data_IF_786075421732
#
_entry.id   IF_786075421732
#
_cell.length_a   1.000
_cell.length_b   1.000
_cell.length_c   1.000
_cell.angle_alpha   90.00
_cell.angle_beta   90.00
_cell.angle_gamma   90.00
#
_symmetry.space_group_name_H-M   'P 1'
#
loop_
_entity.id
_entity.type
_entity.pdbx_description
1 polymer ?
#
# COMPACT_ATOMS: atom_id res chain seq x y z
N UNK A 1 10.73 -18.86 6.69
CA UNK A 1 10.65 -17.62 5.77
C UNK A 1 9.20 -16.59 6.32
N UNK A 2 9.69 -15.28 6.80
CA UNK A 2 8.21 -14.75 6.74
C UNK A 2 7.71 -14.30 5.98
N UNK A 3 5.81 -14.58 5.53
CA UNK A 3 5.08 -14.07 4.63
C UNK A 3 5.32 -12.73 3.85
N UNK A 4 5.65 -11.81 4.83
CA UNK A 4 5.62 -10.97 4.57
C UNK A 4 7.14 -9.84 4.17
N UNK A 5 7.70 -9.43 3.56
CA UNK A 5 8.67 -8.19 3.52
C UNK A 5 9.59 -8.23 4.40
N UNK A 6 11.09 -8.41 5.02
CA UNK A 6 11.35 -7.70 6.04
C UNK A 6 12.48 -6.20 5.72
N UNK A 7 12.87 -5.99 7.10
CA UNK A 7 12.92 -4.23 6.74
C UNK A 7 14.58 -5.13 5.97
N UNK A 8 14.68 -4.09 5.34
CA UNK A 8 16.08 -4.16 4.08
C UNK A 8 16.46 -5.16 3.10
N UNK A 9 14.67 -5.67 3.03
CA UNK A 9 14.58 -6.62 1.64
C UNK A 9 14.36 -5.52 0.61
N UNK A 10 14.90 -5.83 -0.47
CA UNK A 10 14.89 -5.25 -1.77
C UNK A 10 13.40 -5.07 -2.39
N UNK A 11 12.36 -3.97 -2.82
CA UNK A 11 11.52 -4.12 -3.13
C UNK A 11 11.22 -4.89 -4.49
N UNK A 12 10.44 -6.03 -4.53
CA UNK A 12 9.96 -7.04 -5.63
C UNK A 12 9.41 -5.96 -6.74
N UNK A 13 10.51 -6.36 -7.89
CA UNK A 13 10.09 -5.91 -9.11
C UNK A 13 8.09 -6.18 -9.70
N UNK A 14 7.54 -5.04 -10.41
CA UNK A 14 6.48 -5.26 -10.84
C UNK A 14 6.04 -4.53 -12.13
N UNK A 15 5.22 -5.01 -13.36
CA UNK A 15 4.93 -4.08 -14.33
C UNK A 15 3.52 -4.67 -14.47
N UNK A 16 2.78 -3.36 -13.99
CA UNK A 16 1.36 -3.44 -13.90
C UNK A 16 0.46 -2.40 -14.62
N UNK A 17 -0.43 -2.56 -15.27
CA UNK A 17 -1.54 -1.89 -15.59
C UNK A 17 -1.63 -0.60 -15.04
N UNK A 18 -2.22 0.60 -14.98
CA UNK A 18 -2.66 1.41 -14.03
C UNK A 18 -4.19 1.98 -14.86
N UNK A 19 -4.46 2.60 -13.78
CA UNK A 19 -6.38 3.56 -14.14
C UNK A 19 -5.88 4.74 -14.96
N UNK A 20 -4.58 5.20 -15.24
CA UNK A 20 -4.61 6.51 -16.57
C UNK A 20 -4.13 5.38 -18.11
N UNK A 21 -4.34 4.60 -18.02
CA UNK A 21 -3.86 3.62 -19.30
C UNK A 21 -2.39 3.40 -19.55
N UNK A 22 -1.53 3.96 -18.46
CA UNK A 22 -0.39 3.47 -18.87
C UNK A 22 -0.24 2.53 -18.20
N UNK A 23 1.38 1.27 -18.58
CA UNK A 23 1.73 0.31 -17.55
C UNK A 23 2.80 0.93 -16.80
N UNK A 24 3.40 0.64 -15.54
CA UNK A 24 4.19 0.95 -14.45
C UNK A 24 4.97 -0.14 -13.74
N UNK A 25 6.11 -0.23 -14.13
CA UNK A 25 7.04 -1.08 -13.41
C UNK A 25 7.62 -0.51 -11.84
N UNK A 26 8.71 -1.43 -11.30
CA UNK A 26 9.53 -0.65 -10.38
C UNK A 26 10.43 0.30 -11.12
N UNK A 27 11.14 0.58 -11.92
CA UNK A 27 12.03 1.29 -12.47
C UNK A 27 11.20 2.42 -13.08
N UNK A 28 9.97 2.19 -12.98
CA UNK A 28 9.38 3.82 -14.00
C UNK A 28 9.21 4.78 -12.65
N UNK A 29 9.55 4.62 -11.75
CA UNK A 29 9.94 5.22 -10.31
C UNK A 29 11.05 5.36 -9.80
N UNK A 30 12.37 5.49 -10.66
CA UNK A 30 13.59 5.33 -10.51
C UNK A 30 14.20 7.04 -10.10
N UNK A 31 13.27 8.00 -10.64
CA UNK A 31 13.76 9.34 -10.22
C UNK A 31 12.92 9.23 -8.41
N UNK A 32 12.20 8.86 -8.17
CA UNK A 32 11.70 9.30 -6.98
C UNK A 32 12.90 8.98 -5.92
N UNK A 33 13.24 9.87 -4.77
CA UNK A 33 14.31 9.39 -3.73
C UNK A 33 13.67 8.17 -2.58
N UNK A 34 12.24 8.16 -2.18
CA UNK A 34 11.80 7.22 -1.43
C UNK A 34 10.51 6.89 -2.14
N UNK A 35 9.95 5.91 -2.19
CA UNK A 35 8.70 5.18 -2.65
C UNK A 35 8.16 4.16 -1.81
N UNK A 36 6.44 4.67 -1.38
CA UNK A 36 5.47 4.30 -0.91
C UNK A 36 4.59 3.85 -1.19
N UNK A 37 4.61 1.93 -1.39
CA UNK A 37 3.88 1.26 -2.22
C UNK A 37 3.04 0.72 -1.08
N UNK A 38 2.05 1.02 -1.44
CA UNK A 38 1.14 0.52 -0.49
C UNK A 38 -0.67 -0.56 -1.43
N UNK A 39 -0.78 -1.59 -0.85
CA UNK A 39 -2.26 -2.57 -0.98
C UNK A 39 -3.28 -1.94 -1.11
N UNK A 40 -3.87 -1.65 -1.54
CA UNK A 40 -5.46 -0.68 -1.19
C UNK A 40 -6.72 -1.19 -2.41
N UNK A 41 -7.60 -0.98 -1.94
CA UNK A 41 -8.76 -1.52 -2.94
C UNK A 41 -9.86 -0.28 -2.91
N UNK A 42 -10.48 -0.96 -3.80
CA UNK A 42 -12.00 0.14 -4.03
C UNK A 42 -13.00 0.18 -2.70
N UNK A 43 -13.25 -0.79 -2.00
CA UNK A 43 -14.61 -1.21 -1.08
C UNK A 43 -14.07 -1.13 0.09
N UNK A 44 -13.03 -1.10 0.86
CA UNK A 44 -12.41 -1.59 2.21
C UNK A 44 -12.79 0.15 2.85
N UNK A 45 -13.78 -0.44 4.07
CA UNK A 45 -14.05 0.81 4.75
C UNK A 45 -12.68 1.41 5.82
N UNK A 46 -11.40 0.35 5.84
CA UNK A 46 -10.22 1.20 6.44
C UNK A 46 -9.72 1.84 5.43
N UNK A 47 -10.19 1.31 4.00
CA UNK A 47 -9.19 2.13 2.99
C UNK A 47 -10.02 3.84 2.89
N UNK A 48 -11.17 3.54 2.54
CA UNK A 48 -12.23 4.61 2.83
C UNK A 48 -12.23 5.47 3.31
N UNK A 49 -11.97 5.16 4.97
CA UNK A 49 -11.99 5.71 5.89
C UNK A 49 -10.97 6.85 6.14
N UNK A 50 -9.36 6.11 5.80
CA UNK A 50 -8.29 6.58 5.90
C UNK A 50 -7.21 7.40 4.65
N UNK A 51 -8.57 7.69 3.31
CA UNK A 51 -8.13 8.08 1.82
C UNK A 51 -7.40 9.68 2.35
N UNK A 52 -8.22 10.43 3.06
CA UNK A 52 -7.74 11.27 3.09
C UNK A 52 -6.68 11.90 3.69
N UNK A 53 -6.22 11.26 4.95
CA UNK A 53 -4.80 11.41 5.39
C UNK A 53 -3.74 10.70 4.80
N UNK A 54 -4.33 9.44 3.99
CA UNK A 54 -3.16 9.17 3.17
C UNK A 54 -2.87 10.28 1.99
N UNK A 55 -3.98 10.68 1.70
CA UNK A 55 -3.99 12.00 0.47
C UNK A 55 -2.98 12.94 0.85
N UNK A 56 -3.00 13.70 2.18
CA UNK A 56 -2.57 14.78 2.59
C UNK A 56 -0.96 14.14 2.88
N UNK A 57 -0.76 13.11 3.50
CA UNK A 57 0.54 12.74 3.44
C UNK A 57 1.29 12.74 1.92
N UNK A 58 0.58 12.36 1.00
CA UNK A 58 1.13 12.07 -0.16
C UNK A 58 1.70 13.33 -0.91
N UNK A 59 0.55 14.59 -0.82
CA UNK A 59 0.78 15.37 -1.34
C UNK A 59 2.09 16.33 -0.30
N UNK A 60 1.78 16.00 0.76
CA UNK A 60 2.96 17.00 1.31
C UNK A 60 4.50 16.70 1.53
N UNK A 61 4.94 15.36 1.17
CA UNK A 61 6.10 15.11 1.16
C UNK A 61 6.20 14.57 -0.42
N UNK A 62 5.25 15.05 -1.55
CA UNK A 62 5.64 15.06 -3.41
C UNK A 62 6.96 16.16 -3.38
N UNK A 63 6.74 17.18 -2.73
CA UNK A 63 8.13 18.31 -3.45
C UNK A 63 9.13 17.44 -2.68
N UNK A 64 9.27 16.76 -2.03
CA UNK A 64 10.82 15.65 -1.46
C UNK A 64 10.84 14.44 -2.14
N UNK A 65 10.38 14.29 -3.20
CA UNK A 65 10.67 13.15 -4.11
C UNK A 65 10.64 11.95 -3.25
N UNK A 66 9.10 11.91 -2.84
CA UNK A 66 8.30 10.58 -2.31
C UNK A 66 7.56 10.41 -3.23
N UNK A 67 7.17 9.31 -3.88
CA UNK A 67 5.63 9.01 -4.51
C UNK A 67 5.60 7.86 -3.61
N UNK A 68 4.39 8.02 -4.10
CA UNK A 68 3.12 6.63 -3.68
C UNK A 68 2.55 6.05 -4.84
N UNK A 69 2.42 4.97 -4.65
CA UNK A 69 2.01 3.84 -5.32
C UNK A 69 0.69 2.90 -4.95
N UNK A 70 -0.45 3.21 -5.10
CA UNK A 70 -1.08 1.87 -4.79
C UNK A 70 -1.54 0.92 -5.80
N UNK A 71 -1.60 -0.42 -5.05
CA UNK A 71 -2.08 -1.22 -6.08
C UNK A 71 -3.02 -2.25 -5.51
N UNK A 72 -4.03 -2.34 -6.10
CA UNK A 72 -5.36 -3.32 -6.01
C UNK A 72 -4.82 -4.62 -6.58
N UNK A 73 -4.88 -5.87 -5.11
CA UNK A 73 -4.67 -7.08 -5.94
C UNK A 73 -5.75 -8.15 -5.68
N UNK A 74 -7.36 -7.09 -4.87
CA UNK A 74 -8.30 -7.97 -4.59
C UNK A 74 -8.95 -8.86 -6.09
N UNK A 75 -9.19 -9.88 -5.92
CA UNK A 75 -10.49 -10.81 -6.85
C UNK A 75 -11.49 -9.57 -6.87
N UNK A 76 -12.45 -9.33 -8.07
CA UNK A 76 -13.42 -8.92 -8.28
C UNK A 76 -14.40 -10.52 -8.36
N UNK A 77 -13.61 -11.34 -8.18
CA UNK A 77 -14.61 -12.89 -8.49
C UNK A 77 -15.20 -13.06 -6.58
N UNK A 78 -14.33 -12.49 -6.04
CA UNK A 78 -14.61 -12.47 -4.19
C UNK A 78 -15.39 -11.53 -4.12
N UNK A 79 -14.86 -9.95 -4.41
CA UNK A 79 -15.84 -8.41 -4.21
C UNK A 79 -15.73 -7.73 -5.69
N UNK A 80 -17.04 -7.84 -6.18
CA UNK A 80 -17.11 -7.36 -7.53
C UNK A 80 -17.09 -5.90 -7.56
N UNK A 81 -16.85 -4.81 -6.72
CA UNK A 81 -16.65 -3.40 -6.62
C UNK A 81 -14.76 -2.94 -6.63
N UNK A 82 -14.18 -4.81 -6.64
CA UNK A 82 -12.60 -4.17 -7.11
C UNK A 82 -12.20 -4.65 -8.21
N UNK A 83 -12.86 -4.23 -9.46
CA UNK A 83 -12.77 -4.80 -10.62
C UNK A 83 -12.03 -3.39 -10.78
N UNK A 84 -11.21 -3.47 -12.33
CA UNK A 84 -10.41 -1.96 -13.16
C UNK A 84 -11.43 -1.06 -13.39
N UNK A 85 -12.38 -1.44 -13.42
CA UNK A 85 -13.65 0.11 -14.08
C UNK A 85 -13.79 0.70 -13.33
N UNK A 86 -14.23 0.03 -11.57
CA UNK A 86 -14.56 0.70 -10.52
C UNK A 86 -12.68 1.29 -9.93
N UNK A 87 -12.07 0.81 -10.00
CA UNK A 87 -10.54 1.64 -9.82
C UNK A 87 -10.64 3.01 -10.80
N UNK A 88 -10.84 2.72 -11.79
CA UNK A 88 -10.84 4.12 -12.84
C UNK A 88 -12.02 4.98 -12.36
N UNK A 89 -13.08 4.57 -11.70
CA UNK A 89 -14.09 5.48 -11.60
C UNK A 89 -13.83 6.01 -10.42
N UNK A 90 -13.05 5.18 -9.05
CA UNK A 90 -12.79 6.10 -7.93
C UNK A 90 -11.73 7.26 -8.19
N UNK A 91 -10.66 6.97 -9.04
CA UNK A 91 -9.54 8.00 -9.63
C UNK A 91 -10.04 8.74 -10.10
N UNK A 92 -11.54 8.75 -10.94
CA UNK A 92 -12.07 9.57 -11.72
C UNK A 92 -12.36 10.96 -10.64
N UNK A 93 -13.15 9.99 -9.36
CA UNK A 93 -14.33 10.86 -8.64
C UNK A 93 -12.97 11.49 -7.62
N UNK A 94 -12.52 10.64 -6.75
CA UNK A 94 -11.72 11.60 -5.66
C UNK A 94 -10.59 12.27 -6.33
N UNK A 95 -10.06 11.84 -7.08
CA UNK A 95 -8.21 12.88 -7.88
C UNK A 95 -7.49 12.75 -6.64
N UNK A 96 -7.09 11.13 -6.31
CA UNK A 96 -6.28 10.66 -5.81
C UNK A 96 -4.52 11.30 -6.54
N UNK A 97 -3.57 11.23 -5.37
CA UNK A 97 -2.37 11.83 -6.29
C UNK A 97 -1.67 10.69 -6.16
N UNK A 98 -1.73 9.77 -6.65
CA UNK A 98 -1.05 8.16 -6.67
C UNK A 98 -0.78 7.51 -7.81
N UNK A 99 -0.74 6.74 -8.54
CA UNK A 99 -0.44 5.96 -9.42
C UNK A 99 -1.32 4.78 -8.50
N UNK A 100 -2.47 4.38 -9.32
CA UNK A 100 -3.10 2.89 -8.85
C UNK A 100 -3.16 1.87 -10.06
N UNK A 101 -2.58 1.19 -9.59
CA UNK A 101 -1.86 -0.13 -10.77
C UNK A 101 -3.09 -1.51 -10.04
N UNK A 102 -2.96 -2.26 -11.12
CA UNK A 102 -4.12 -3.83 -10.85
C UNK A 102 -3.06 -4.87 -10.74
N UNK A 103 -3.13 -5.54 -10.08
CA UNK A 103 -2.24 -6.32 -9.89
C UNK A 103 -3.04 -8.34 -9.99
N UNK A 104 -4.21 -8.11 -11.01
CA UNK A 104 -5.12 -9.12 -11.49
C UNK A 104 -4.72 -10.46 -11.04
N UNK A 105 -3.54 -10.95 -11.08
CA UNK A 105 -2.60 -11.95 -11.10
C UNK A 105 -2.77 -12.13 -9.48
N UNK A 106 -2.70 -11.15 -9.04
CA UNK A 106 -1.94 -11.68 -6.96
C UNK A 106 -0.57 -11.91 -6.92
N UNK A 107 -0.07 -12.11 -7.64
CA UNK A 107 1.39 -12.07 -8.19
C UNK A 107 2.21 -11.42 -7.09
N UNK A 108 2.02 -10.19 -7.36
CA UNK A 108 2.52 -8.69 -6.73
C UNK A 108 2.35 -8.92 -4.69
N UNK A 109 1.29 -9.15 -4.68
CA UNK A 109 0.58 -9.37 -3.50
C UNK A 109 1.27 -10.21 -3.14
N UNK A 110 1.14 -11.20 -3.43
CA UNK A 110 1.89 -13.06 -2.61
C UNK A 110 3.55 -12.37 -2.75
N UNK A 111 4.22 -11.22 -3.41
CA UNK A 111 5.60 -11.39 -3.81
C UNK A 111 6.29 -10.30 -2.40
N UNK A 112 4.74 -9.20 -1.96
CA UNK A 112 5.38 -8.43 -1.11
C UNK A 112 5.01 -8.79 0.02
N UNK A 113 4.17 -10.48 0.39
CA UNK A 113 3.52 -10.78 1.52
C UNK A 113 2.07 -9.92 1.96
N UNK A 114 1.40 -9.16 1.27
CA UNK A 114 0.56 -8.24 1.46
C UNK A 114 -0.74 -9.18 2.18
N UNK A 115 -1.28 -8.65 3.45
CA UNK A 115 -2.43 -8.92 4.23
C UNK A 115 -3.18 -8.15 4.76
N UNK A 116 -3.21 -7.36 4.18
CA UNK A 116 -4.55 -6.08 4.51
C UNK A 116 -4.70 -5.23 3.56
N UNK A 117 -5.63 -4.77 3.49
CA UNK A 117 -5.62 -3.39 2.64
C UNK A 117 -6.35 -2.23 3.96
N UNK A 118 -6.02 -0.68 3.75
CA UNK A 118 -4.67 -0.59 3.54
C UNK A 118 -3.50 -1.21 4.29
N UNK A 119 -2.16 -1.75 3.54
CA UNK A 119 -0.95 -1.95 3.80
C UNK A 119 0.05 -1.53 2.86
N UNK A 120 1.21 -0.70 4.27
CA UNK A 120 2.19 0.28 3.25
C UNK A 120 4.03 -0.18 3.13
N UNK A 121 4.16 -0.31 2.81
CA UNK A 121 5.52 -0.25 2.15
C UNK A 121 6.39 0.79 1.94
N UNK A 122 7.03 1.54 2.77
CA UNK A 122 7.91 2.64 2.55
C UNK A 122 9.64 1.60 2.18
N UNK A 123 9.79 2.38 0.91
CA UNK A 123 11.47 2.18 0.52
C UNK A 123 12.33 3.20 0.44
N UNK A 124 13.37 3.50 0.54
CA UNK A 124 14.86 4.53 0.37
C UNK A 124 14.95 3.68 -0.88
N UNK A 125 16.25 5.15 -0.96
CA UNK A 125 16.26 5.44 -2.62
C UNK A 125 17.54 3.90 -3.05
N UNK A 126 17.83 3.33 -2.57
CA UNK A 126 18.20 1.68 -2.84
C UNK A 126 17.16 1.09 -3.11
N UNK A 127 15.87 1.84 -2.72
CA UNK A 127 14.70 0.15 -2.92
C UNK A 127 14.73 -0.48 -1.59
N UNK A 128 15.31 -0.39 -0.57
CA UNK A 128 15.31 -1.32 0.41
C UNK A 128 14.20 -0.79 1.53
N UNK A 129 13.69 -2.15 1.66
CA UNK A 129 12.16 -1.52 2.88
C UNK A 129 12.28 -0.90 4.25
N UNK A 130 12.43 0.00 4.42
CA UNK A 130 12.47 1.03 5.61
C UNK A 130 11.25 1.15 6.68
N UNK A 131 10.31 0.62 5.79
CA UNK A 131 9.26 0.62 7.07
C UNK A 131 7.91 -0.61 6.22
N UNK A 132 6.91 -0.68 7.12
CA UNK A 132 5.84 -1.85 6.60
C UNK A 132 5.28 -1.61 7.97
N UNK A 133 3.63 -1.50 7.57
CA UNK A 133 2.16 -1.86 8.05
C UNK A 133 1.21 -0.84 8.04
N UNK A 134 0.80 -0.46 9.06
CA UNK A 134 -0.60 0.57 9.14
C UNK A 134 0.05 2.08 8.43
N UNK A 135 -0.76 2.66 7.95
CA UNK A 135 -0.38 4.23 7.78
C UNK A 135 -0.70 4.98 9.34
N UNK A 136 -1.98 4.48 9.87
CA UNK A 136 -2.64 5.16 10.95
C UNK A 136 -3.25 4.06 11.97
N UNK A 137 -3.34 4.25 12.62
CA UNK A 137 -3.48 3.35 13.91
C UNK A 137 -5.32 3.21 14.38
N UNK A 138 -5.97 4.16 13.69
CA UNK A 138 -7.56 4.17 13.33
C UNK A 138 -7.87 4.42 12.26
N UNK A 139 -7.70 3.74 10.76
CA UNK A 139 -7.94 3.91 9.65
C UNK A 139 -9.47 3.85 9.06
N UNK A 140 -10.24 3.26 9.65
CA UNK A 140 -11.57 3.08 9.86
C UNK A 140 -12.22 4.79 10.32
N UNK A 141 -11.36 5.11 11.41
CA UNK A 141 -12.39 6.39 11.79
C UNK A 141 -10.87 7.65 12.26
N UNK A 142 -10.68 8.41 11.21
CA UNK A 142 -9.07 8.75 11.17
C UNK A 142 -9.68 10.44 12.14
N UNK A 143 -10.94 10.17 12.58
CA UNK A 143 -11.39 11.06 13.85
C UNK A 143 -10.94 11.03 15.27
N UNK A 144 -10.54 9.51 15.19
CA UNK A 144 -10.14 9.31 16.44
C UNK A 144 -8.67 8.65 16.20
N UNK A 145 -8.00 8.72 15.11
CA UNK A 145 -6.63 8.96 15.30
C UNK A 145 -5.46 9.14 16.37
N UNK A 146 -4.73 8.65 16.90
CA UNK A 146 -4.15 9.15 17.70
C UNK A 146 -2.32 9.36 17.11
N UNK A 147 -1.94 8.16 16.31
CA UNK A 147 -0.24 8.54 15.86
C UNK A 147 -0.99 7.76 14.06
N UNK A 148 -0.06 8.73 13.48
CA UNK A 148 -0.03 8.77 12.08
C UNK A 148 1.23 7.74 11.52
N UNK A 149 1.94 6.48 12.25
CA UNK A 149 2.96 5.43 11.89
C UNK A 149 3.86 6.12 10.41
N UNK A 150 2.93 5.99 9.37
CA UNK A 150 3.80 6.43 7.97
C UNK A 150 4.07 7.93 8.05
N UNK A 151 3.79 8.42 8.48
CA UNK A 151 4.20 9.98 8.20
C UNK A 151 5.31 10.34 9.39
N UNK A 152 5.04 9.52 10.56
CA UNK A 152 6.35 9.42 11.70
C UNK A 152 7.66 8.75 10.56
N UNK A 153 7.14 7.88 10.39
CA UNK A 153 8.60 6.97 9.34
C UNK A 153 9.20 7.79 8.08
N UNK A 154 8.23 8.53 7.50
CA UNK A 154 8.48 9.20 6.68
C UNK A 154 9.54 10.60 7.46
N UNK A 155 9.08 11.09 8.13
CA UNK A 155 9.67 12.39 8.74
C UNK A 155 10.64 11.58 9.72
N UNK A 156 11.15 10.76 9.96
CA UNK A 156 12.79 10.43 10.59
C UNK A 156 13.25 10.35 9.39
N UNK A 157 13.13 9.07 8.52
CA UNK A 157 13.66 9.35 7.26
C UNK A 157 14.22 10.04 6.49
N UNK A 158 13.09 11.28 6.13
CA UNK A 158 13.63 12.87 5.23
C UNK A 158 14.34 13.66 6.42
N UNK A 159 14.42 13.00 7.80
CA UNK A 159 15.50 13.81 8.99
C UNK A 159 16.97 13.38 8.55
N UNK A 160 17.20 11.84 7.77
CA UNK A 160 18.01 11.55 8.21
C UNK A 160 18.69 10.35 9.28
N UNK A 161 17.24 10.10 10.07
CA UNK A 161 17.22 9.59 11.30
C UNK A 161 17.04 7.94 11.25
N UNK A 162 17.32 6.54 11.82
CA UNK A 162 16.76 5.56 11.92
C UNK A 162 15.16 5.73 12.21
N UNK A 163 14.60 5.08 11.21
CA UNK A 163 13.07 4.99 12.00
C UNK A 163 12.97 4.16 13.48
N UNK A 164 11.89 4.76 14.18
CA UNK A 164 12.30 3.87 15.47
C UNK A 164 11.25 3.09 15.61
N UNK A 165 10.17 2.92 14.96
CA UNK A 165 9.02 2.27 14.86
C UNK A 165 8.90 1.51 13.16
N UNK A 166 9.79 0.53 12.58
CA UNK A 166 9.88 0.70 11.25
C UNK A 166 8.64 -1.24 11.14
N UNK A 167 7.79 -1.13 12.00
CA UNK A 167 7.06 -2.59 11.93
C UNK A 167 6.12 -2.02 12.31
N UNK A 168 5.06 -1.95 11.83
CA UNK A 168 3.85 -1.90 12.61
C UNK A 168 2.26 -3.04 12.18
N UNK A 169 1.65 -3.34 12.95
CA UNK A 169 0.96 -4.53 11.85
C UNK A 169 -0.05 -3.99 11.15
N UNK A 170 -0.60 -4.22 10.18
CA UNK A 170 -1.64 -3.79 8.94
C UNK A 170 -2.96 -3.92 9.60
N UNK A 171 -3.72 -3.03 9.61
CA UNK A 171 -5.54 -2.32 10.32
C UNK A 171 -5.84 -2.29 8.70
N UNK A 172 -6.65 -3.44 8.70
CA UNK A 172 -7.67 -3.54 7.18
C UNK A 172 -8.32 -4.67 7.23
N UNK A 173 -8.69 -4.86 5.95
CA UNK A 173 -9.62 -5.85 5.55
C UNK A 173 -8.46 -6.81 5.03
N UNK A 174 -8.87 -8.23 5.03
CA UNK A 174 -7.96 -9.54 4.46
C UNK A 174 -8.12 -8.96 2.55
N UNK A 175 -6.87 -9.01 2.01
CA UNK A 175 -7.06 -9.08 1.03
C UNK A 175 -7.39 -10.25 0.19
N UNK A 176 -8.41 -10.19 -0.97
CA UNK A 176 -9.11 -10.99 -1.28
C UNK A 176 -8.84 -11.92 -2.43
N UNK A 177 -8.30 -12.79 -2.16
CA UNK A 177 -7.99 -13.90 -3.00
C UNK A 177 -8.64 -14.83 -3.72
N UNK A 178 -8.37 -14.76 -5.07
CA UNK A 178 -9.03 -15.66 -6.29
C UNK A 178 -9.22 -17.15 -5.17
N UNK A 179 -11.09 -17.36 -5.72
CA UNK A 179 -11.06 -18.57 -5.51
C UNK A 179 -11.24 -19.21 -3.74
N UNK A 180 -10.89 -17.96 -2.92
CA UNK A 180 -10.99 -18.12 -1.12
C UNK A 180 -12.40 -17.32 -1.04
N UNK A 181 -12.64 -17.76 0.01
CA UNK A 181 -13.81 -16.90 0.63
C UNK A 181 -12.86 -15.68 1.26
N UNK A 182 -13.64 -14.84 1.53
CA UNK A 182 -13.14 -12.76 1.51
C UNK A 182 -12.36 -13.00 3.18
N UNK A 183 -12.06 -14.05 3.98
CA UNK A 183 -11.77 -13.93 5.05
C UNK A 183 -10.58 -14.99 5.24
N UNK A 184 -10.09 -15.50 4.45
CA UNK A 184 -8.93 -16.43 3.88
C UNK A 184 -8.10 -15.50 4.14
N UNK A 185 -6.59 -16.55 4.48
CA UNK A 185 -5.69 -15.57 4.51
C UNK A 185 -4.39 -16.98 3.89
N UNK A 186 -3.29 -16.87 3.93
CA UNK A 186 -2.50 -17.12 3.46
C UNK A 186 -1.81 -17.83 5.03
N UNK A 187 -1.67 -19.48 4.88
CA UNK A 187 -1.47 -20.12 6.50
C UNK A 187 0.12 -19.22 6.61
N UNK A 188 1.05 -19.31 6.32
CA UNK A 188 1.98 -18.26 6.41
C UNK A 188 2.25 -16.79 6.99
N UNK A 189 0.82 -16.38 6.75
CA UNK A 189 0.75 -15.18 7.41
C UNK A 189 0.60 -14.76 9.06
N UNK A 190 -0.06 -16.33 9.69
CA UNK A 190 -0.09 -16.53 10.85
C UNK A 190 1.40 -15.46 11.92
N UNK A 191 2.25 -15.39 11.40
CA UNK A 191 3.54 -14.70 11.82
C UNK A 191 3.76 -13.13 12.23
N UNK A 192 2.77 -12.49 12.08
CA UNK A 192 2.67 -11.13 12.00
C UNK A 192 1.18 -10.27 12.83
N UNK A 193 0.57 -11.41 13.57
CA UNK A 193 -0.66 -11.06 14.44
C UNK A 193 -0.33 -11.61 15.86
#
# INVERSE_FOLDING_TARGET
>A
MSFTLQIGDTAPEFNLEATDGNKYSLSSFRDSKYLVIFFTCNHCPYVIGSDEVTRETALKYMDKRVTFVGINSNSPNTYPDDDFDHMVKRMNEHKLPWKYLYDSTQEIAMKYGALRTPHFYLFDQDRKLVYTGRGVDNPRDTNRMTVNDLKNALEELLSGKTISIPVTNPIGCNVKWEGKDAHWMPPDACDLV
#
